data_IF_728231987758
#
_entry.id   IF_728231987758
#
_cell.length_a   1.000
_cell.length_b   1.000
_cell.length_c   1.000
_cell.angle_alpha   90.00
_cell.angle_beta   90.00
_cell.angle_gamma   90.00
#
_symmetry.space_group_name_H-M   'P 1'
#
loop_
_entity.id
_entity.type
_entity.pdbx_description
1 polymer ?
#
# COMPACT_ATOMS: atom_id res chain seq x y z
N UNK A 1 59.36 14.31 -44.33
CA UNK A 1 60.02 14.17 -43.55
C UNK A 1 59.30 12.42 -43.02
N UNK A 2 59.64 11.52 -43.25
CA UNK A 2 59.12 10.41 -42.65
C UNK A 2 60.01 9.64 -41.40
N UNK A 3 59.09 9.25 -40.43
CA UNK A 3 59.30 8.41 -39.27
C UNK A 3 57.69 7.74 -38.48
N UNK A 4 57.61 6.18 -39.27
CA UNK A 4 58.54 5.46 -38.03
C UNK A 4 57.38 5.51 -36.76
N UNK A 5 56.92 4.37 -36.36
CA UNK A 5 57.23 3.04 -36.52
C UNK A 5 55.81 2.35 -35.77
N UNK A 6 56.48 0.99 -35.52
CA UNK A 6 55.12 0.05 -35.90
C UNK A 6 55.46 -0.89 -34.24
N UNK A 7 54.30 -1.43 -34.02
CA UNK A 7 54.09 -2.80 -33.22
C UNK A 7 54.24 -2.70 -31.51
N UNK A 8 53.40 -3.46 -31.16
CA UNK A 8 53.34 -5.03 -30.27
C UNK A 8 53.69 -4.84 -28.98
N UNK A 9 52.50 -4.73 -28.18
CA UNK A 9 52.84 -5.35 -26.65
C UNK A 9 51.64 -7.08 -26.17
N UNK A 10 52.42 -7.90 -26.62
CA UNK A 10 51.93 -9.22 -26.23
C UNK A 10 52.06 -9.27 -24.53
N UNK A 11 50.83 -10.02 -23.63
CA UNK A 11 50.86 -11.12 -22.96
C UNK A 11 51.45 -10.78 -21.51
N UNK A 12 50.43 -11.03 -20.06
CA UNK A 12 50.27 -11.35 -19.21
C UNK A 12 49.49 -12.25 -18.67
N UNK A 13 49.54 -13.45 -19.02
CA UNK A 13 48.44 -14.83 -18.17
C UNK A 13 48.94 -14.71 -16.42
N UNK A 14 48.06 -14.37 -15.70
CA UNK A 14 48.53 -15.21 -14.11
C UNK A 14 47.24 -16.36 -13.88
N UNK A 15 47.90 -17.56 -13.77
CA UNK A 15 47.78 -19.04 -13.50
C UNK A 15 47.33 -18.92 -11.66
N UNK A 16 46.44 -19.11 -11.01
CA UNK A 16 45.69 -18.95 -9.95
C UNK A 16 45.14 -20.35 -9.70
N UNK A 17 45.97 -21.54 -8.80
CA UNK A 17 45.11 -22.92 -8.82
C UNK A 17 44.53 -22.46 -7.49
N UNK A 18 43.32 -23.47 -7.19
CA UNK A 18 43.68 -24.58 -6.13
C UNK A 18 42.29 -24.98 -6.30
N UNK A 19 41.78 -26.87 -6.44
CA UNK A 19 40.73 -27.47 -6.17
C UNK A 19 40.54 -27.63 -4.65
N UNK A 20 39.29 -27.78 -4.19
CA UNK A 20 38.77 -28.93 -3.42
C UNK A 20 37.33 -29.42 -3.68
N UNK A 21 37.07 -30.41 -3.17
CA UNK A 21 36.28 -31.81 -3.70
C UNK A 21 35.27 -31.32 -1.83
N UNK A 22 34.03 -32.08 -1.90
CA UNK A 22 33.35 -31.95 -0.71
C UNK A 22 32.03 -31.11 -0.60
N UNK A 23 30.96 -31.49 -0.01
CA UNK A 23 29.89 -32.69 0.16
C UNK A 23 28.90 -32.53 -0.48
N UNK A 24 28.03 -34.02 -0.87
CA UNK A 24 26.40 -34.07 -0.86
C UNK A 24 25.95 -34.48 0.59
N UNK A 25 24.91 -33.81 0.91
CA UNK A 25 24.20 -33.97 1.97
C UNK A 25 22.64 -33.68 1.05
N UNK A 26 21.92 -35.21 0.82
CA UNK A 26 20.40 -35.13 0.92
C UNK A 26 20.12 -35.08 2.20
N UNK A 27 19.10 -34.07 2.45
CA UNK A 27 18.13 -34.78 3.83
C UNK A 27 16.88 -34.75 3.21
N UNK A 28 16.62 -36.12 2.94
CA UNK A 28 15.02 -36.29 3.57
C UNK A 28 14.70 -36.23 4.86
N UNK A 29 13.84 -35.61 4.87
CA UNK A 29 12.76 -35.57 6.50
C UNK A 29 11.82 -35.66 5.96
N UNK A 30 11.32 -36.79 6.54
CA UNK A 30 9.90 -37.34 6.31
C UNK A 30 8.92 -36.54 7.41
N UNK A 31 7.65 -36.60 6.96
CA UNK A 31 6.38 -36.93 8.05
C UNK A 31 6.51 -36.00 9.38
N UNK A 32 5.94 -35.20 9.93
CA UNK A 32 4.24 -35.31 10.84
C UNK A 32 3.46 -34.10 10.50
N UNK A 33 2.23 -35.18 10.25
CA UNK A 33 1.07 -34.21 9.53
C UNK A 33 0.49 -34.70 11.63
N UNK A 34 0.42 -33.05 11.49
CA UNK A 34 -0.22 -32.98 13.47
C UNK A 34 -1.96 -32.49 13.13
N UNK A 35 -2.79 -33.71 13.43
CA UNK A 35 -4.30 -33.19 13.08
C UNK A 35 -4.33 -32.32 14.56
N UNK A 36 -4.63 -31.01 14.57
CA UNK A 36 -4.74 -29.69 15.39
C UNK A 36 -6.34 -30.30 15.32
N UNK A 37 -6.78 -30.76 16.10
CA UNK A 37 -8.30 -30.82 16.25
C UNK A 37 -8.59 -30.15 17.46
N UNK A 38 -8.72 -28.63 17.86
CA UNK A 38 -8.95 -27.81 19.09
C UNK A 38 -10.70 -27.55 19.12
N UNK A 39 -11.63 -28.10 19.56
CA UNK A 39 -12.79 -28.21 20.23
C UNK A 39 -12.83 -26.44 20.27
N UNK A 40 -13.75 -25.81 19.60
CA UNK A 40 -14.38 -24.80 19.81
C UNK A 40 -15.24 -24.67 21.21
N UNK A 41 -14.66 -24.60 22.37
CA UNK A 41 -16.46 -25.09 23.53
C UNK A 41 -16.46 -23.32 23.16
N UNK A 42 -17.42 -22.97 22.70
CA UNK A 42 -18.51 -21.62 23.06
C UNK A 42 -18.31 -21.51 24.62
N UNK A 43 -17.95 -20.64 24.85
CA UNK A 43 -17.79 -19.38 26.27
C UNK A 43 -18.97 -17.84 25.85
N UNK A 44 -20.39 -18.73 25.86
CA UNK A 44 -20.82 -16.81 26.11
C UNK A 44 -20.54 -16.24 27.64
N UNK A 45 -19.69 -15.44 27.51
CA UNK A 45 -19.49 -14.70 28.45
C UNK A 45 -20.04 -13.01 28.47
N UNK A 46 -21.24 -12.65 28.51
CA UNK A 46 -21.79 -11.22 28.24
C UNK A 46 -21.17 -10.18 28.80
N UNK A 47 -20.19 -9.80 28.27
CA UNK A 47 -19.54 -8.52 28.07
C UNK A 47 -20.37 -7.24 27.41
N UNK A 48 -20.92 -6.36 28.25
CA UNK A 48 -21.63 -4.89 27.49
C UNK A 48 -20.54 -4.22 26.99
N UNK A 49 -21.22 -4.41 25.83
CA UNK A 49 -20.38 -3.21 24.21
C UNK A 49 -21.01 -1.94 24.94
N UNK A 50 -20.36 -1.22 25.28
CA UNK A 50 -20.08 -0.10 25.06
C UNK A 50 -20.37 0.45 23.97
N UNK A 51 -21.40 1.60 23.81
CA UNK A 51 -22.82 2.02 22.71
C UNK A 51 -21.77 2.11 21.80
N UNK A 52 -22.11 1.33 20.58
CA UNK A 52 -22.12 1.92 19.15
C UNK A 52 -22.60 3.22 18.88
N UNK A 53 -22.14 4.34 18.44
CA UNK A 53 -22.76 5.58 17.86
C UNK A 53 -23.57 5.36 17.24
N UNK A 54 -24.95 5.67 18.02
CA UNK A 54 -26.46 5.91 17.16
C UNK A 54 -25.93 6.42 15.47
N UNK A 55 -27.07 5.49 15.02
CA UNK A 55 -27.03 5.78 13.23
C UNK A 55 -27.29 7.71 13.00
N UNK A 56 -26.36 7.45 12.48
CA UNK A 56 -26.22 8.59 11.56
C UNK A 56 -27.15 7.91 10.50
N UNK A 57 -27.65 8.79 9.99
CA UNK A 57 -28.92 8.97 8.97
C UNK A 57 -28.33 8.15 7.53
N UNK A 58 -29.18 7.30 7.26
CA UNK A 58 -28.23 6.40 6.02
C UNK A 58 -28.52 7.68 4.63
N UNK A 59 -27.72 8.40 4.54
CA UNK A 59 -27.70 9.20 2.88
C UNK A 59 -27.37 8.27 2.07
N UNK A 60 -27.77 7.88 1.02
CA UNK A 60 -27.77 6.99 0.53
C UNK A 60 -26.08 6.93 -0.03
N UNK A 61 -25.16 6.69 0.24
CA UNK A 61 -24.09 6.23 -0.06
C UNK A 61 -23.49 6.09 -1.47
N UNK A 62 -23.10 7.28 -2.60
CA UNK A 62 -23.38 7.35 -4.02
C UNK A 62 -22.36 6.13 -4.49
N UNK A 63 -21.64 5.01 -3.76
CA UNK A 63 -21.01 4.57 -4.36
C UNK A 63 -20.49 2.91 -3.72
N UNK A 64 -19.42 2.21 -3.46
CA UNK A 64 -19.05 0.80 -3.31
C UNK A 64 -18.78 1.69 -1.52
N UNK A 65 -19.02 0.73 -0.64
CA UNK A 65 -17.83 1.01 0.67
C UNK A 65 -16.17 -0.40 0.27
N UNK A 66 -15.60 0.43 0.69
CA UNK A 66 -14.11 -0.15 0.90
C UNK A 66 -13.88 -0.15 2.42
N UNK A 67 -12.57 -1.08 2.67
CA UNK A 67 -12.51 -1.27 4.12
C UNK A 67 -10.94 -1.71 4.18
N UNK A 68 -9.92 -1.22 5.25
CA UNK A 68 -8.50 -1.15 5.49
C UNK A 68 -8.96 -1.64 6.75
N UNK A 69 -7.42 -2.32 7.19
CA UNK A 69 -6.96 -2.29 8.84
C UNK A 69 -6.05 -1.20 9.36
N UNK A 70 -6.01 -0.02 9.95
CA UNK A 70 -5.06 0.62 10.65
C UNK A 70 -4.65 0.68 11.97
N UNK A 71 -4.10 0.40 12.72
CA UNK A 71 -3.51 0.58 14.17
C UNK A 71 -4.84 -0.27 14.38
N UNK A 72 -5.01 -1.47 13.95
CA UNK A 72 -5.81 -2.23 14.77
C UNK A 72 -7.20 -2.54 14.70
N UNK A 73 -7.52 -1.01 14.11
CA UNK A 73 -8.99 -1.10 13.51
C UNK A 73 -9.41 -1.01 12.39
N UNK A 74 -10.28 -1.26 12.36
CA UNK A 74 -11.38 -1.58 10.78
C UNK A 74 -11.73 -0.12 10.43
N UNK A 75 -11.23 0.67 9.26
CA UNK A 75 -11.79 1.70 9.09
C UNK A 75 -12.45 1.12 7.13
N UNK A 76 -13.54 2.30 7.28
CA UNK A 76 -13.99 2.62 5.82
C UNK A 76 -14.13 3.67 5.45
N UNK A 77 -14.43 3.48 3.93
CA UNK A 77 -14.92 4.77 3.47
C UNK A 77 -15.49 4.29 1.88
N UNK A 78 -16.60 5.24 1.85
CA UNK A 78 -17.05 5.11 0.04
C UNK A 78 -16.51 5.41 -0.55
N UNK A 79 -16.54 5.05 -1.89
CA UNK A 79 -15.83 5.93 -3.27
C UNK A 79 -16.92 6.43 -3.59
N UNK A 80 -16.33 7.71 -4.40
CA UNK A 80 -17.41 8.77 -5.39
C UNK A 80 -17.17 7.82 -6.38
N UNK A 81 -18.70 8.01 -7.38
CA UNK A 81 -18.35 7.12 -8.60
C UNK A 81 -18.70 8.76 -9.89
N UNK A 82 -19.00 10.17 -9.23
CA UNK A 82 -19.29 11.39 -9.46
C UNK A 82 -18.09 12.10 -9.40
N UNK A 83 -17.00 11.88 -8.47
CA UNK A 83 -15.87 12.84 -8.59
C UNK A 83 -15.02 12.06 -8.89
N UNK A 84 -13.87 12.87 -9.57
CA UNK A 84 -12.28 12.44 -9.71
C UNK A 84 -11.52 13.19 -8.99
N UNK A 85 -10.21 13.28 -8.41
CA UNK A 85 -9.31 14.41 -7.98
C UNK A 85 -8.17 14.14 -9.21
N UNK A 86 -7.67 15.36 -9.40
CA UNK A 86 -6.35 15.58 -10.55
C UNK A 86 -5.53 15.38 -9.40
N UNK A 87 -4.41 15.38 -9.54
CA UNK A 87 -3.17 15.37 -8.34
C UNK A 87 -2.37 16.31 -9.54
N UNK A 88 -2.12 17.03 -9.40
CA UNK A 88 -0.34 17.63 -10.19
C UNK A 88 0.75 17.95 -9.08
N UNK A 89 1.41 17.73 -9.85
CA UNK A 89 2.95 17.19 -8.88
C UNK A 89 2.42 16.63 -7.83
N UNK A 90 3.62 15.66 -7.01
CA UNK A 90 3.28 14.92 -6.06
C UNK A 90 4.14 15.53 -4.99
N UNK A 91 4.25 16.84 -5.33
CA UNK A 91 4.94 17.89 -4.57
C UNK A 91 4.36 18.89 -4.04
N UNK A 92 3.59 19.28 -4.67
CA UNK A 92 2.66 20.79 -4.86
C UNK A 92 1.21 19.97 -3.90
N UNK A 93 0.87 20.88 -2.68
CA UNK A 93 -0.40 20.73 -2.06
C UNK A 93 -1.53 20.76 -2.89
N UNK A 94 -1.85 20.72 -4.24
CA UNK A 94 -3.06 21.37 -4.96
C UNK A 94 -3.24 19.92 -5.48
N UNK A 95 -4.31 19.18 -4.85
CA UNK A 95 -5.21 18.52 -5.46
C UNK A 95 -6.54 18.57 -5.30
N UNK A 96 -6.82 19.13 -6.63
CA UNK A 96 -8.04 19.51 -7.54
C UNK A 96 -9.12 18.23 -7.25
N UNK A 97 -10.40 18.46 -7.03
CA UNK A 97 -11.25 17.33 -7.20
C UNK A 97 -12.45 18.29 -8.60
N UNK A 98 -12.73 17.27 -9.34
CA UNK A 98 -13.62 17.87 -10.56
C UNK A 98 -14.75 16.70 -10.08
N UNK A 99 -15.89 17.04 -10.75
CA UNK A 99 -17.07 16.07 -11.04
C UNK A 99 -16.58 15.25 -12.23
N UNK A 100 -17.07 14.38 -12.38
CA UNK A 100 -17.20 12.87 -13.70
C UNK A 100 -18.63 13.43 -14.47
N UNK A 101 -18.34 13.43 -15.44
CA UNK A 101 -19.25 13.73 -16.34
C UNK A 101 -19.48 12.99 -17.32
N UNK A 102 -19.73 11.98 -18.13
CA UNK A 102 -21.02 11.73 -17.04
C UNK A 102 -20.61 10.46 -15.89
N UNK A 103 -21.03 10.97 -14.78
CA UNK A 103 -20.53 9.85 -13.27
C UNK A 103 -20.66 8.72 -13.58
N UNK A 104 -19.40 7.84 -13.14
CA UNK A 104 -19.94 6.34 -13.42
C UNK A 104 -20.69 5.71 -12.84
N UNK A 105 -20.65 4.64 -13.53
CA UNK A 105 -21.99 4.13 -13.20
C UNK A 105 -21.61 2.62 -12.06
N UNK A 106 -20.59 2.32 -12.05
CA UNK A 106 -19.83 1.07 -11.20
C UNK A 106 -18.40 1.55 -10.80
N UNK A 107 -17.42 0.70 -10.40
CA UNK A 107 -16.11 0.81 -10.04
C UNK A 107 -15.17 0.81 -11.34
N UNK A 108 -15.98 -0.58 -12.39
CA UNK A 108 -15.02 -0.73 -13.53
C UNK A 108 -15.10 0.70 -14.75
N UNK A 109 -15.99 1.16 -14.64
CA UNK A 109 -16.23 2.48 -15.11
C UNK A 109 -15.94 3.79 -14.49
N UNK A 110 -15.27 3.52 -13.69
CA UNK A 110 -14.63 4.37 -12.92
C UNK A 110 -13.00 4.64 -12.82
N UNK A 111 -12.58 2.93 -13.07
CA UNK A 111 -11.15 2.52 -13.11
C UNK A 111 -10.78 2.96 -14.99
N UNK A 112 -11.52 2.60 -15.08
CA UNK A 112 -11.32 2.97 -17.25
C UNK A 112 -11.10 4.34 -17.18
N UNK A 113 -11.97 5.42 -16.50
CA UNK A 113 -11.59 6.73 -16.11
C UNK A 113 -10.58 7.39 -15.37
N UNK A 114 -9.82 6.52 -14.47
CA UNK A 114 -8.63 6.91 -13.73
C UNK A 114 -7.54 6.59 -14.65
N UNK A 115 -7.56 5.98 -15.79
CA UNK A 115 -6.23 5.65 -16.84
C UNK A 115 -5.04 6.99 -17.78
N UNK A 116 -3.98 6.87 -16.93
CA UNK A 116 -3.05 7.20 -18.12
C UNK A 116 -2.58 8.93 -18.60
N UNK A 117 -2.14 9.60 -17.49
CA UNK A 117 -1.57 10.68 -18.06
C UNK A 117 -0.13 11.23 -17.35
N UNK A 118 0.54 11.03 -18.27
CA UNK A 118 2.24 11.33 -18.11
C UNK A 118 2.22 12.64 -17.40
N UNK A 119 2.26 13.28 -16.29
CA UNK A 119 2.11 14.28 -15.28
C UNK A 119 1.16 14.84 -14.78
N UNK A 120 0.18 14.56 -14.44
CA UNK A 120 -0.67 14.58 -13.38
C UNK A 120 -1.82 13.41 -13.42
N UNK A 121 -1.38 12.27 -12.50
CA UNK A 121 -2.71 11.41 -11.67
C UNK A 121 -4.36 11.81 -11.56
N UNK A 122 -5.09 10.98 -12.10
CA UNK A 122 -6.36 11.15 -11.79
C UNK A 122 -6.03 10.01 -10.90
N UNK A 123 -6.91 10.66 -9.95
CA UNK A 123 -7.07 9.77 -8.26
C UNK A 123 -8.77 9.39 -7.97
N UNK A 124 -9.25 8.21 -7.53
CA UNK A 124 -10.19 7.91 -6.59
C UNK A 124 -10.55 8.66 -5.24
N UNK A 125 -11.51 9.64 -5.55
CA UNK A 125 -11.77 10.31 -4.47
C UNK A 125 -13.45 9.24 -3.06
N UNK A 126 -12.95 9.27 -2.18
CA UNK A 126 -13.41 8.55 -1.00
C UNK A 126 -13.83 9.23 -0.13
N UNK A 127 -15.01 9.03 0.56
CA UNK A 127 -15.42 9.45 1.94
C UNK A 127 -15.21 8.77 2.98
N UNK A 128 -15.39 9.36 4.26
CA UNK A 128 -15.39 8.23 5.52
C UNK A 128 -16.81 8.78 6.37
N UNK A 129 -17.80 8.81 6.09
CA UNK A 129 -19.26 9.82 6.69
C UNK A 129 -19.72 10.35 5.65
N UNK A 130 -20.25 11.40 6.07
CA UNK A 130 -20.54 12.80 5.30
C UNK A 130 -20.10 13.25 4.41
N UNK A 131 -20.44 13.49 3.22
CA UNK A 131 -19.47 13.75 2.14
C UNK A 131 -19.00 15.68 2.14
N UNK A 132 -17.72 15.46 2.72
CA UNK A 132 -17.25 16.97 3.43
C UNK A 132 -15.61 17.23 2.64
N UNK A 133 -14.88 18.24 3.07
CA UNK A 133 -13.61 18.41 2.84
C UNK A 133 -12.77 17.57 3.96
N UNK A 134 -13.75 17.71 5.19
CA UNK A 134 -12.51 16.45 6.10
C UNK A 134 -12.51 15.46 6.03
N UNK A 135 -13.77 14.83 5.53
CA UNK A 135 -13.83 13.57 5.55
C UNK A 135 -13.61 12.70 4.55
N UNK A 136 -12.88 13.63 2.92
CA UNK A 136 -12.42 12.87 1.92
C UNK A 136 -10.89 12.61 1.85
N UNK A 137 -10.76 11.60 1.43
CA UNK A 137 -9.91 10.81 1.37
C UNK A 137 -9.27 10.54 -0.68
N UNK A 138 -8.07 11.41 -1.01
CA UNK A 138 -7.93 10.69 -2.54
C UNK A 138 -7.02 10.00 -2.27
N UNK A 139 -7.25 8.88 -2.72
CA UNK A 139 -6.22 7.75 -3.89
C UNK A 139 -4.97 7.61 -4.13
N UNK A 140 -4.15 7.63 -4.30
CA UNK A 140 -3.24 7.89 -5.56
C UNK A 140 -2.66 6.58 -6.02
N UNK A 141 -2.81 5.69 -5.91
CA UNK A 141 -2.06 4.15 -6.22
C UNK A 141 -1.60 3.77 -5.40
N UNK A 142 -0.95 4.27 -4.05
CA UNK A 142 0.08 3.85 -3.56
C UNK A 142 -0.01 3.21 -1.94
N UNK A 143 0.03 2.27 -1.88
CA UNK A 143 0.02 1.31 -0.52
C UNK A 143 1.09 1.07 0.48
N UNK A 144 1.41 1.28 1.80
CA UNK A 144 2.20 0.58 2.54
C UNK A 144 1.71 -0.35 2.87
N UNK A 145 2.93 -1.68 3.33
CA UNK A 145 2.73 -3.21 3.16
C UNK A 145 3.98 -3.19 4.15
N UNK A 146 3.51 -3.52 5.33
CA UNK A 146 4.31 -4.10 6.77
C UNK A 146 4.00 -5.81 6.43
N UNK A 147 5.16 -6.15 6.23
CA UNK A 147 5.33 -7.82 5.96
C UNK A 147 5.65 -8.39 7.65
N UNK A 148 5.42 -9.75 8.16
CA UNK A 148 5.45 -10.44 9.13
C UNK A 148 7.26 -10.67 9.32
N UNK A 149 7.30 -10.70 10.40
CA UNK A 149 8.82 -11.46 11.01
C UNK A 149 9.24 -12.75 10.13
N UNK A 150 10.20 -13.09 9.36
CA UNK A 150 10.59 -14.12 9.16
C UNK A 150 10.39 -14.05 7.05
N UNK A 151 9.18 -13.26 6.80
CA UNK A 151 8.80 -13.04 5.54
C UNK A 151 10.03 -13.15 4.51
N UNK A 152 10.32 -13.96 3.72
CA UNK A 152 11.65 -14.08 2.91
C UNK A 152 11.80 -12.96 1.72
N UNK A 153 12.46 -12.62 1.46
CA UNK A 153 12.80 -11.41 0.52
C UNK A 153 11.66 -12.23 -1.02
N UNK A 154 12.10 -13.17 -1.41
CA UNK A 154 11.86 -13.89 -2.30
C UNK A 154 10.25 -14.26 -2.51
N UNK A 155 9.51 -14.17 -1.76
CA UNK A 155 7.85 -14.56 -1.14
C UNK A 155 7.38 -13.13 -0.89
N UNK A 156 8.12 -11.97 -0.77
CA UNK A 156 7.58 -10.61 -0.43
C UNK A 156 7.60 -10.08 -1.63
N UNK A 157 8.48 -10.56 -2.83
CA UNK A 157 8.87 -9.72 -4.34
C UNK A 157 7.82 -10.58 -5.24
N UNK A 158 7.69 -12.15 -4.83
CA UNK A 158 6.61 -12.90 -5.36
C UNK A 158 5.34 -12.50 -5.44
N UNK A 159 4.50 -11.98 -4.12
CA UNK A 159 2.89 -11.88 -3.99
C UNK A 159 3.04 -10.44 -4.32
N UNK A 160 4.18 -9.39 -4.45
CA UNK A 160 3.96 -7.78 -4.93
C UNK A 160 4.02 -7.93 -6.58
N UNK A 161 4.71 -8.64 -7.12
CA UNK A 161 4.83 -8.93 -8.43
C UNK A 161 3.49 -10.05 -9.22
N UNK A 162 3.00 -10.75 -8.73
CA UNK A 162 1.32 -11.08 -8.59
C UNK A 162 0.29 -10.24 -8.47
N UNK A 163 0.19 -9.35 -7.83
CA UNK A 163 -0.27 -8.18 -7.50
C UNK A 163 -0.01 -6.84 -8.61
N UNK A 164 1.17 -7.05 -9.00
CA UNK A 164 1.36 -5.70 -10.25
C UNK A 164 1.46 -4.91 -9.45
N UNK A 165 2.34 -4.53 -8.36
CA UNK A 165 3.00 -4.16 -7.77
C UNK A 165 4.29 -3.25 -7.84
N UNK A 166 4.71 -2.05 -7.65
CA UNK A 166 5.90 -1.66 -8.37
C UNK A 166 6.44 -1.36 -6.93
N UNK A 167 7.47 -1.58 -6.37
CA UNK A 167 7.97 -1.09 -5.38
C UNK A 167 8.54 0.75 -5.28
N UNK A 168 7.80 1.11 -4.97
CA UNK A 168 8.56 2.72 -4.83
C UNK A 168 9.66 2.84 -3.94
N UNK A 169 9.44 2.44 -2.89
CA UNK A 169 10.49 2.89 -1.45
C UNK A 169 10.61 1.58 -0.52
N UNK A 170 10.97 1.50 0.57
CA UNK A 170 11.34 1.32 2.30
C UNK A 170 11.73 2.42 3.14
N UNK A 171 10.64 2.00 4.50
CA UNK A 171 10.87 2.90 5.32
C UNK A 171 12.04 2.38 6.43
N UNK A 172 13.00 3.50 6.18
CA UNK A 172 14.89 3.40 7.19
C UNK A 172 13.89 3.08 8.88
N UNK A 173 13.35 3.30 9.06
CA UNK A 173 13.13 3.38 10.71
C UNK A 173 11.77 1.63 10.54
N UNK A 174 11.35 1.63 9.79
CA UNK A 174 10.73 0.13 10.19
C UNK A 174 11.18 -1.28 8.74
N UNK A 175 11.79 -1.47 9.03
CA UNK A 175 12.79 -2.38 7.57
C UNK A 175 11.85 -3.31 7.62
N UNK A 176 10.52 -3.78 7.51
CA UNK A 176 9.90 -4.31 7.21
C UNK A 176 8.62 -4.04 6.41
N UNK A 177 8.59 -2.81 6.66
CA UNK A 177 7.76 -2.20 5.79
C UNK A 177 8.01 -1.34 4.89
N UNK A 178 7.33 -1.17 3.24
CA UNK A 178 7.87 -0.88 2.02
C UNK A 178 6.11 -0.05 1.27
N UNK A 179 6.56 1.04 0.99
CA UNK A 179 6.15 1.65 0.02
C UNK A 179 5.61 1.24 -1.92
N UNK A 180 5.17 0.29 -2.38
CA UNK A 180 4.09 0.17 -3.51
C UNK A 180 3.44 1.24 -3.84
N UNK A 181 3.44 0.64 -5.43
CA UNK A 181 2.30 1.69 -5.86
C UNK A 181 1.79 0.37 -7.08
N UNK A 182 0.18 0.47 -6.80
CA UNK A 182 -0.38 -0.20 -8.38
C UNK A 182 -0.95 0.51 -9.41
N UNK A 183 -1.20 -0.36 -11.31
CA UNK A 183 -1.17 0.42 -11.44
C UNK A 183 -2.27 1.57 -11.90
N UNK A 184 -3.19 1.65 -11.11
CA UNK A 184 -4.61 2.33 -10.74
C UNK A 184 -4.90 2.79 -9.53
N UNK A 185 -5.13 3.55 -8.88
CA UNK A 185 -6.02 3.69 -7.79
C UNK A 185 -6.69 2.89 -6.99
N UNK A 186 -7.63 2.30 -7.64
CA UNK A 186 -8.46 1.76 -7.54
C UNK A 186 -7.86 0.05 -7.39
N UNK A 187 -6.71 -0.70 -8.04
CA UNK A 187 -6.02 -1.18 -8.22
C UNK A 187 -5.50 -1.45 -6.96
N UNK A 188 -4.88 -0.30 -5.93
CA UNK A 188 -4.35 -0.33 -4.63
C UNK A 188 -5.16 -0.83 -3.90
N UNK A 189 -6.78 -0.73 -3.73
CA UNK A 189 -7.55 -0.59 -2.78
C UNK A 189 -8.09 -2.77 -2.71
N UNK A 190 -7.77 -3.18 -4.23
CA UNK A 190 -8.10 -4.64 -4.46
C UNK A 190 -6.87 -5.14 -3.81
N UNK A 191 -5.59 -4.49 -4.21
CA UNK A 191 -4.39 -5.12 -3.69
C UNK A 191 -4.17 -5.20 -2.16
N UNK A 192 -4.68 -4.27 -1.26
CA UNK A 192 -5.19 -4.54 0.40
C UNK A 192 -6.17 -5.41 0.70
N UNK A 193 -6.73 -5.67 0.31
CA UNK A 193 -7.73 -6.86 0.24
C UNK A 193 -6.98 -7.95 0.15
N UNK A 194 -6.51 -8.30 -1.07
CA UNK A 194 -5.43 -9.22 -1.02
C UNK A 194 -4.48 -9.72 -0.16
N UNK A 195 -3.80 -8.22 0.21
CA UNK A 195 -2.72 -8.50 1.55
C UNK A 195 -2.83 -8.90 2.31
N UNK A 196 -4.12 -8.25 2.92
CA UNK A 196 -4.82 -8.41 4.51
C UNK A 196 -4.97 -9.69 4.20
N UNK A 197 -5.45 -10.73 3.86
CA UNK A 197 -6.09 -11.88 3.82
C UNK A 197 -4.44 -13.02 3.96
N UNK A 198 -3.73 -12.53 3.61
CA UNK A 198 -2.17 -13.07 3.44
C UNK A 198 -1.04 -13.35 4.71
N UNK A 199 -1.27 -14.57 4.63
CA UNK A 199 -0.04 -14.46 6.30
C UNK A 199 1.16 -14.36 5.73
N UNK A 200 1.59 -13.84 5.01
CA UNK A 200 3.02 -12.72 5.01
C UNK A 200 2.84 -11.36 5.17
N UNK A 201 1.80 -10.67 5.36
CA UNK A 201 1.78 -9.47 5.80
C UNK A 201 0.67 -9.35 6.97
N UNK A 202 1.51 -8.37 7.83
CA UNK A 202 0.76 -8.19 9.09
C UNK A 202 0.17 -7.01 9.17
N UNK A 203 -0.21 -6.37 7.86
CA UNK A 203 -0.35 -5.40 7.87
C UNK A 203 -0.55 -4.61 6.51
N UNK A 204 -1.94 -3.64 5.71
CA UNK A 204 -1.23 -3.35 4.52
C UNK A 204 -2.58 -2.33 4.70
N UNK A 205 -2.17 -0.62 4.16
CA UNK A 205 -2.87 0.65 4.15
C UNK A 205 -2.87 0.79 3.08
N UNK A 206 -3.64 1.79 2.20
CA UNK A 206 -3.81 2.71 1.52
C UNK A 206 -3.20 4.13 2.20
N UNK A 207 -1.95 4.89 0.91
CA UNK A 207 -2.00 5.83 1.14
C UNK A 207 -2.35 6.99 0.66
N UNK A 208 -3.75 7.56 1.48
CA UNK A 208 -4.05 8.56 0.61
C UNK A 208 -3.68 10.03 1.25
N UNK A 209 -3.74 10.53 0.15
CA UNK A 209 -3.42 12.31 0.34
C UNK A 209 -5.01 13.08 0.90
N UNK A 210 -4.64 13.25 2.22
CA UNK A 210 -5.74 13.98 2.80
C UNK A 210 -5.45 15.90 3.26
N UNK A 211 -7.02 16.52 2.87
CA UNK A 211 -6.71 17.64 2.69
C UNK A 211 -6.93 17.94 4.28
N UNK A 212 -6.11 18.26 4.92
CA UNK A 212 -5.86 18.60 6.64
C UNK A 212 -6.64 20.09 6.47
N UNK A 213 -7.54 20.37 7.11
CA UNK A 213 -7.86 21.96 7.22
C UNK A 213 -6.42 22.50 8.16
N UNK A 214 -6.39 23.94 7.60
CA UNK A 214 -5.54 24.53 8.30
C UNK A 214 -5.93 24.52 9.92
N UNK A 215 -5.43 23.98 10.74
CA UNK A 215 -5.47 24.20 12.10
C UNK A 215 -4.96 25.55 12.53
N UNK A 216 -5.07 26.47 13.04
CA UNK A 216 -4.82 27.46 14.04
C UNK A 216 -4.20 26.97 15.40
N UNK A 217 -2.97 26.28 15.17
CA UNK A 217 -2.07 25.84 16.38
C UNK A 217 -1.42 27.29 17.32
N UNK A 218 -2.48 27.84 18.06
CA UNK A 218 -2.89 29.10 19.06
C UNK A 218 -0.67 28.90 19.37
N UNK A 219 0.02 29.60 18.56
CA UNK A 219 1.48 30.21 19.21
C UNK A 219 1.65 30.94 20.55
N UNK A 220 0.25 30.59 21.35
CA UNK A 220 0.36 31.40 22.32
C UNK A 220 0.96 31.00 23.81
N UNK A 221 2.36 31.78 23.78
CA UNK A 221 2.97 32.10 24.68
C UNK A 221 2.35 31.55 26.86
N UNK A 222 0.98 31.86 26.74
CA UNK A 222 -0.12 31.48 28.04
C UNK A 222 -0.25 30.30 28.00
N UNK A 223 0.32 29.27 27.09
CA UNK A 223 0.02 27.63 26.88
C UNK A 223 1.39 26.97 26.26
N UNK A 224 2.60 27.70 27.20
CA UNK A 224 3.62 26.95 26.83
C UNK A 224 3.84 25.41 26.89
N UNK A 225 3.04 24.60 27.72
CA UNK A 225 2.75 23.23 27.89
C UNK A 225 2.33 22.60 27.72
N UNK A 226 1.79 23.23 26.07
CA UNK A 226 1.01 22.44 24.88
C UNK A 226 1.92 21.96 24.20
N UNK A 227 3.43 22.00 24.19
CA UNK A 227 4.38 21.72 23.14
C UNK A 227 5.07 20.58 23.65
#
# INVERSE_FOLDING_TARGET
MSRHGDRTSTAGGRRGTRIRRCLTVLSTVCCMAVPATVSFLAVAAGGARADAPEKAGTAEHGGPVVSWSEDGSVQSAWVALDEIAVVRDRGADRVRITPLAPPARDLDDLRAGLGGGAGGGSAAVLYQGERSEQTRLVSVGELIVCFRAGSGTQARTAIAGRLGLTRVGRFSFSPRTYLYRAATPLDELRAIELLSASSLVEWAAPSFLRTRARRWLPNDPLFGQLW
#
